data_IF_454572852303
#
_entry.id   IF_454572852303
#
_cell.length_a   1.000
_cell.length_b   1.000
_cell.length_c   1.000
_cell.angle_alpha   90.00
_cell.angle_beta   90.00
_cell.angle_gamma   90.00
#
_symmetry.space_group_name_H-M   'P 1'
#
loop_
_entity.id
_entity.type
_entity.pdbx_description
1 polymer ?
#
# COMPACT_ATOMS: atom_id res chain seq x y z
N UNK A 1 -6.49 -12.43 17.36
CA UNK A 1 -7.37 -12.97 16.53
C UNK A 1 -7.66 -11.77 15.50
N UNK A 2 -7.47 -12.25 13.95
CA UNK A 2 -8.05 -11.55 13.38
C UNK A 2 -9.27 -11.39 12.74
N UNK A 3 -10.58 -10.58 12.86
CA UNK A 3 -11.15 -10.72 12.32
C UNK A 3 -11.81 -9.62 10.86
N UNK A 4 -12.16 -10.20 9.73
CA UNK A 4 -12.63 -9.55 8.68
C UNK A 4 -14.21 -9.43 8.67
N UNK A 5 -14.70 -8.58 8.34
CA UNK A 5 -16.09 -7.64 7.73
C UNK A 5 -15.97 -6.63 6.94
N UNK A 6 -17.16 -6.89 6.02
CA UNK A 6 -17.28 -6.09 4.95
C UNK A 6 -18.17 -5.32 5.51
N UNK A 7 -18.59 -4.11 4.94
CA UNK A 7 -19.38 -2.99 4.97
C UNK A 7 -21.00 -3.01 4.21
N UNK A 8 -21.54 -2.51 5.13
CA UNK A 8 -23.29 -3.33 4.47
C UNK A 8 -23.67 -2.21 3.45
N UNK A 9 -24.63 -2.62 2.77
CA UNK A 9 -25.06 -1.67 1.71
C UNK A 9 -25.58 -0.29 2.89
N UNK A 10 -25.67 -0.48 4.06
CA UNK A 10 -26.17 0.99 4.98
C UNK A 10 -24.73 1.41 5.46
N UNK A 11 -23.75 1.24 4.82
CA UNK A 11 -22.43 1.71 5.71
C UNK A 11 -22.20 1.27 6.75
N UNK A 12 -22.86 0.42 7.20
CA UNK A 12 -22.36 -0.23 9.24
C UNK A 12 -21.42 -1.61 8.53
N UNK A 13 -20.64 -1.71 10.09
CA UNK A 13 -19.62 -2.96 9.82
C UNK A 13 -20.45 -3.50 11.33
N UNK A 14 -20.68 -5.52 10.96
CA UNK A 14 -20.96 -5.69 12.06
C UNK A 14 -20.00 -6.59 12.35
N UNK A 15 -20.18 -6.22 13.64
CA UNK A 15 -18.54 -7.58 14.36
C UNK A 15 -18.98 -8.50 14.69
N UNK A 16 -18.55 -9.86 14.60
CA UNK A 16 -18.73 -11.37 14.82
C UNK A 16 -18.87 -11.26 16.16
N UNK A 17 -19.45 -12.06 17.16
CA UNK A 17 -18.87 -12.03 19.03
C UNK A 17 -17.64 -12.59 18.84
N UNK A 18 -17.23 -11.41 19.43
CA UNK A 18 -15.52 -11.87 19.45
C UNK A 18 -15.40 -12.39 21.21
N UNK A 19 -14.63 -13.44 21.07
CA UNK A 19 -14.70 -14.10 22.22
C UNK A 19 -13.69 -13.37 23.42
N UNK A 20 -13.91 -12.52 23.54
CA UNK A 20 -13.22 -11.22 25.06
C UNK A 20 -13.96 -11.02 25.95
N UNK A 21 -13.01 -11.23 27.09
CA UNK A 21 -13.57 -10.61 28.47
C UNK A 21 -13.67 -9.19 28.36
N UNK A 22 -14.63 -8.57 29.63
CA UNK A 22 -14.87 -7.46 29.23
C UNK A 22 -13.68 -7.17 30.42
N UNK A 23 -13.87 -5.29 29.41
CA UNK A 23 -12.83 -4.95 29.95
C UNK A 23 -11.07 -4.73 29.16
N UNK A 24 -11.16 -5.94 28.32
CA UNK A 24 -10.16 -6.12 26.90
C UNK A 24 -10.01 -4.84 26.53
N UNK A 25 -8.88 -4.11 26.33
CA UNK A 25 -8.22 -3.52 25.29
C UNK A 25 -8.36 -3.89 23.88
N UNK A 26 -9.06 -3.47 23.18
CA UNK A 26 -8.65 -3.85 21.83
C UNK A 26 -8.60 -2.56 20.54
N UNK A 27 -7.70 -3.21 19.94
CA UNK A 27 -7.03 -1.84 18.49
C UNK A 27 -8.28 -2.26 17.66
N UNK A 28 -8.54 -1.55 16.98
CA UNK A 28 -9.48 -1.32 15.52
C UNK A 28 -8.78 -0.71 14.12
N UNK A 29 -8.32 -1.19 13.10
CA UNK A 29 -8.10 -0.83 12.32
C UNK A 29 -8.88 -1.26 11.37
N UNK A 30 -9.20 0.23 10.60
CA UNK A 30 -9.94 0.60 8.91
C UNK A 30 -9.25 0.72 8.49
N UNK A 31 -8.88 -0.48 7.12
CA UNK A 31 -8.18 0.31 5.85
C UNK A 31 -9.26 0.46 5.15
N UNK A 32 -9.34 2.01 4.66
CA UNK A 32 -10.11 2.42 3.53
C UNK A 32 -9.73 2.06 2.05
N UNK A 33 -9.96 1.39 1.11
CA UNK A 33 -9.09 1.43 -0.11
C UNK A 33 -9.52 2.22 -0.63
N UNK A 34 -8.82 3.15 -0.46
CA UNK A 34 -8.87 4.75 -1.43
C UNK A 34 -8.43 4.36 -2.82
N UNK A 35 -9.37 3.81 -3.78
CA UNK A 35 -8.54 3.29 -5.23
C UNK A 35 -7.67 1.97 -4.83
N UNK A 36 -7.58 1.56 -6.22
CA UNK A 36 -6.48 0.50 -6.02
C UNK A 36 -4.97 1.74 -5.64
N UNK A 37 -4.43 1.75 -4.67
CA UNK A 37 -2.58 1.89 -4.61
C UNK A 37 -2.55 2.02 -5.58
N UNK A 38 -2.48 2.60 -6.79
CA UNK A 38 -2.06 2.53 -7.97
C UNK A 38 -0.53 2.48 -8.24
N UNK A 39 -0.03 1.24 -7.94
CA UNK A 39 1.24 1.45 -7.59
C UNK A 39 2.20 1.70 -8.69
N UNK A 40 1.64 2.31 -10.07
CA UNK A 40 2.47 3.05 -10.94
C UNK A 40 2.84 4.80 -10.41
N UNK A 41 2.21 4.98 -9.49
CA UNK A 41 2.19 6.61 -9.02
C UNK A 41 3.74 6.15 -8.52
N UNK A 42 3.94 4.74 -7.72
CA UNK A 42 5.28 4.71 -6.80
C UNK A 42 6.00 4.52 -7.83
N UNK A 43 5.92 3.50 -8.77
CA UNK A 43 6.70 3.44 -10.12
C UNK A 43 6.99 4.34 -11.06
N UNK A 44 5.89 5.33 -11.31
CA UNK A 44 6.46 6.53 -12.20
C UNK A 44 7.28 7.48 -11.02
N UNK A 45 6.95 7.74 -9.91
CA UNK A 45 8.13 8.45 -9.11
C UNK A 45 9.54 7.91 -9.11
N UNK A 46 9.59 6.40 -9.13
CA UNK A 46 10.55 5.71 -9.50
C UNK A 46 11.51 6.04 -11.05
N UNK A 47 10.84 6.19 -12.08
CA UNK A 47 10.84 6.17 -13.15
C UNK A 47 11.29 7.58 -13.32
N UNK A 48 11.42 8.19 -12.83
CA UNK A 48 11.25 9.77 -13.17
C UNK A 48 13.30 10.42 -13.09
N UNK A 49 13.29 9.40 -12.13
CA UNK A 49 14.95 9.57 -11.64
C UNK A 49 16.09 9.12 -12.67
N UNK A 50 15.50 8.13 -13.22
CA UNK A 50 16.51 7.11 -14.46
C UNK A 50 17.42 8.22 -15.38
N UNK A 51 16.08 9.47 -15.83
CA UNK A 51 17.23 10.08 -16.51
C UNK A 51 18.51 11.20 -16.31
N UNK A 52 18.61 11.08 -15.06
CA UNK A 52 19.77 11.42 -14.14
C UNK A 52 20.91 10.73 -14.68
N UNK A 53 20.84 9.37 -14.93
CA UNK A 53 21.46 7.96 -14.77
C UNK A 53 22.48 8.16 -16.40
N UNK A 54 21.40 8.65 -17.16
CA UNK A 54 21.64 8.93 -18.48
C UNK A 54 22.41 9.62 -19.06
N UNK A 55 23.68 9.18 -18.87
CA UNK A 55 24.77 9.99 -19.70
C UNK A 55 25.69 9.53 -20.79
N UNK A 56 25.85 9.99 -21.61
CA UNK A 56 26.30 9.41 -22.83
C UNK A 56 27.57 9.12 -22.69
N UNK A 57 27.96 10.51 -21.56
CA UNK A 57 29.53 10.04 -21.64
C UNK A 57 30.09 8.67 -20.73
N UNK A 58 28.81 8.34 -19.72
CA UNK A 58 29.44 6.98 -18.81
C UNK A 58 29.37 5.84 -19.72
N UNK A 59 28.60 6.04 -21.11
CA UNK A 59 28.34 4.87 -22.21
C UNK A 59 29.65 4.55 -23.39
N UNK A 60 30.13 5.65 -23.15
CA UNK A 60 31.70 5.76 -23.98
C UNK A 60 32.66 5.73 -23.45
N UNK A 61 32.65 5.88 -22.02
CA UNK A 61 34.31 5.65 -21.41
C UNK A 61 33.99 4.13 -20.60
N UNK A 62 32.83 3.86 -19.81
CA UNK A 62 32.66 2.56 -19.34
C UNK A 62 32.06 1.55 -19.70
N UNK A 63 31.41 1.23 -20.97
CA UNK A 63 31.29 0.37 -21.86
C UNK A 63 31.57 -0.06 -22.46
N UNK A 64 33.32 0.40 -22.45
CA UNK A 64 33.85 -0.27 -23.58
C UNK A 64 33.95 -1.44 -24.29
N UNK A 65 33.25 -1.95 -25.34
CA UNK A 65 33.51 -2.82 -25.97
C UNK A 65 34.94 -2.94 -27.55
#
# INVERSE_FOLDING_TARGET
>A
MRCVAEVNADGEIALPRLALRQGTSVEVIVLIQDAPDDARDLLSASESSLSFWDNDMDDRIWNNV
#
